data_IF_611760587795
#
_entry.id   IF_611760587795
#
_cell.length_a   1.000
_cell.length_b   1.000
_cell.length_c   1.000
_cell.angle_alpha   90.00
_cell.angle_beta   90.00
_cell.angle_gamma   90.00
#
_symmetry.space_group_name_H-M   'P 1'
#
loop_
_entity.id
_entity.type
_entity.pdbx_description
1 polymer ?
#
# COMPACT_ATOMS: atom_id res chain seq x y z
N UNK A 1 -6.09 -53.40 -50.92
CA UNK A 1 -6.69 -52.01 -50.65
C UNK A 1 -6.64 -51.40 -49.58
N UNK A 2 -5.84 -50.62 -49.60
CA UNK A 2 -5.11 -49.56 -48.03
C UNK A 2 -5.78 -49.04 -47.16
N UNK A 3 -5.18 -49.68 -45.48
CA UNK A 3 -5.75 -48.95 -44.53
C UNK A 3 -6.44 -47.24 -44.32
N UNK A 4 -6.13 -46.87 -45.35
CA UNK A 4 -6.33 -45.33 -45.76
C UNK A 4 -7.90 -44.83 -45.62
N UNK A 5 -8.60 -45.62 -46.64
CA UNK A 5 -9.88 -45.80 -46.34
C UNK A 5 -10.84 -45.30 -45.07
N UNK A 6 -10.50 -46.12 -44.25
CA UNK A 6 -11.50 -46.07 -43.12
C UNK A 6 -11.14 -44.65 -42.33
N UNK A 7 -10.32 -44.58 -42.17
CA UNK A 7 -9.51 -43.19 -41.66
C UNK A 7 -10.32 -41.81 -41.92
N UNK A 8 -10.35 -42.09 -43.23
CA UNK A 8 -11.41 -40.81 -43.70
C UNK A 8 -12.81 -40.63 -43.96
N UNK A 9 -13.21 -42.21 -43.70
CA UNK A 9 -15.05 -41.68 -43.24
C UNK A 9 -15.09 -41.40 -42.08
N UNK A 10 -13.97 -41.86 -40.96
CA UNK A 10 -14.13 -41.29 -39.51
C UNK A 10 -13.70 -39.72 -39.61
N UNK A 11 -12.87 -39.29 -40.08
CA UNK A 11 -12.67 -37.97 -39.90
C UNK A 11 -13.76 -36.76 -40.52
N UNK A 12 -14.81 -37.54 -41.58
CA UNK A 12 -15.88 -36.95 -42.60
C UNK A 12 -17.09 -37.17 -41.59
N UNK A 13 -17.15 -37.96 -40.47
CA UNK A 13 -18.45 -38.06 -39.75
C UNK A 13 -17.90 -36.86 -38.40
N UNK A 14 -16.99 -36.84 -38.09
CA UNK A 14 -17.04 -35.79 -37.30
C UNK A 14 -16.88 -34.48 -37.82
N UNK A 15 -16.79 -34.04 -38.78
CA UNK A 15 -16.94 -33.00 -39.25
C UNK A 15 -18.20 -32.26 -39.83
N UNK A 16 -19.38 -32.98 -39.66
CA UNK A 16 -20.32 -32.81 -39.92
C UNK A 16 -21.23 -31.49 -39.24
N UNK A 17 -21.58 -30.47 -38.98
CA UNK A 17 -21.85 -29.46 -38.23
C UNK A 17 -23.45 -29.95 -37.61
N UNK A 18 -23.82 -30.94 -37.64
CA UNK A 18 -25.06 -31.67 -36.77
C UNK A 18 -23.97 -32.84 -35.82
N UNK A 19 -23.41 -33.44 -36.23
CA UNK A 19 -22.20 -34.04 -35.32
C UNK A 19 -21.72 -32.66 -33.92
N UNK A 20 -21.15 -31.45 -34.51
CA UNK A 20 -20.83 -30.65 -33.87
C UNK A 20 -21.68 -29.74 -32.66
N UNK A 21 -23.27 -29.88 -33.34
CA UNK A 21 -24.35 -29.23 -32.44
C UNK A 21 -24.52 -30.57 -31.40
N UNK A 22 -24.68 -31.35 -31.74
CA UNK A 22 -24.68 -32.82 -31.55
C UNK A 22 -24.26 -32.87 -29.55
N UNK A 23 -22.24 -32.71 -30.34
CA UNK A 23 -21.57 -32.99 -29.09
C UNK A 23 -22.04 -31.63 -28.41
N UNK A 24 -21.86 -30.68 -28.93
CA UNK A 24 -22.54 -29.03 -27.87
C UNK A 24 -23.90 -29.46 -26.87
N UNK A 25 -24.50 -29.87 -28.04
CA UNK A 25 -25.91 -29.96 -26.71
C UNK A 25 -25.78 -31.05 -25.80
N UNK A 26 -24.90 -32.01 -26.05
CA UNK A 26 -24.32 -33.19 -24.84
C UNK A 26 -23.53 -32.89 -23.55
N UNK A 27 -22.59 -31.68 -24.21
CA UNK A 27 -21.80 -30.95 -22.92
C UNK A 27 -22.56 -30.27 -22.34
N UNK A 28 -23.93 -29.79 -22.97
CA UNK A 28 -24.09 -28.59 -22.37
C UNK A 28 -25.22 -29.27 -21.36
N UNK A 29 -25.71 -30.67 -21.69
CA UNK A 29 -26.78 -30.94 -20.94
C UNK A 29 -26.17 -31.87 -19.82
N UNK A 30 -24.85 -32.32 -20.16
CA UNK A 30 -24.00 -33.16 -18.78
C UNK A 30 -23.65 -31.45 -17.81
N UNK A 31 -23.48 -30.52 -18.38
CA UNK A 31 -22.95 -29.62 -17.82
C UNK A 31 -24.18 -29.08 -16.65
N UNK A 32 -25.77 -28.94 -17.43
CA UNK A 32 -26.92 -28.88 -16.82
C UNK A 32 -26.89 -29.78 -15.52
N UNK A 33 -26.90 -31.01 -15.92
CA UNK A 33 -27.05 -32.20 -14.93
C UNK A 33 -26.15 -32.65 -13.87
N UNK A 34 -24.85 -31.47 -14.01
CA UNK A 34 -24.13 -31.90 -13.03
C UNK A 34 -24.23 -30.56 -12.20
N UNK A 35 -25.22 -29.18 -12.71
CA UNK A 35 -25.23 -28.29 -12.11
C UNK A 35 -26.41 -28.45 -10.89
N UNK A 36 -27.43 -29.49 -11.47
CA UNK A 36 -28.59 -29.84 -11.33
C UNK A 36 -28.18 -30.79 -9.98
N UNK A 37 -27.00 -31.55 -10.13
CA UNK A 37 -27.01 -32.53 -9.29
C UNK A 37 -26.10 -32.24 -7.79
N UNK A 38 -25.20 -30.84 -8.44
CA UNK A 38 -24.62 -30.13 -7.24
C UNK A 38 -25.77 -30.01 -6.38
N UNK A 39 -26.86 -28.97 -7.38
CA UNK A 39 -28.25 -28.38 -6.33
C UNK A 39 -28.74 -29.76 -5.36
N UNK A 40 -28.83 -30.77 -6.11
CA UNK A 40 -29.65 -32.28 -5.33
C UNK A 40 -28.45 -32.38 -4.26
N UNK A 41 -27.14 -32.53 -4.13
CA UNK A 41 -26.09 -32.65 -2.98
C UNK A 41 -26.68 -32.05 -2.28
N UNK A 42 -26.83 -29.55 -2.53
CA UNK A 42 -26.84 -29.20 -1.41
C UNK A 42 -28.26 -29.32 -0.83
N UNK A 43 -29.55 -29.43 -1.75
CA UNK A 43 -30.99 -30.37 -0.84
C UNK A 43 -30.83 -31.93 -0.39
N UNK A 44 -30.01 -32.43 -0.97
CA UNK A 44 -30.32 -33.79 0.40
C UNK A 44 -30.40 -33.08 1.55
N UNK A 45 -31.54 -33.42 2.07
CA UNK A 45 -31.44 -32.99 3.76
C UNK A 45 -30.56 -33.86 4.65
N UNK A 46 -29.71 -33.31 5.08
CA UNK A 46 -28.49 -33.68 6.17
C UNK A 46 -29.12 -34.76 6.78
N UNK A 47 -28.87 -35.84 6.50
CA UNK A 47 -29.07 -37.21 6.95
C UNK A 47 -27.98 -36.63 8.40
N UNK A 48 -28.63 -36.43 9.17
CA UNK A 48 -28.16 -36.10 10.62
C UNK A 48 -27.56 -37.00 11.56
N UNK A 49 -26.32 -37.41 11.70
CA UNK A 49 -25.67 -38.61 12.16
C UNK A 49 -26.20 -39.18 13.19
N UNK A 50 -26.61 -40.61 12.84
CA UNK A 50 -27.10 -41.31 14.38
C UNK A 50 -27.16 -40.58 15.39
N UNK A 51 -25.52 -39.87 15.87
CA UNK A 51 -25.53 -39.57 17.16
C UNK A 51 -26.24 -38.39 17.23
N UNK A 52 -26.24 -37.29 16.62
CA UNK A 52 -27.06 -36.04 16.70
C UNK A 52 -28.96 -36.60 16.99
N UNK A 53 -28.74 -37.25 16.08
CA UNK A 53 -30.92 -37.65 16.37
C UNK A 53 -30.77 -37.93 17.87
N UNK A 54 -29.69 -38.67 18.39
CA UNK A 54 -29.69 -39.23 19.99
C UNK A 54 -29.51 -38.06 20.58
N UNK A 55 -28.35 -36.93 20.54
CA UNK A 55 -28.23 -35.76 20.86
C UNK A 55 -29.69 -34.83 21.31
N UNK A 56 -30.52 -34.27 20.10
CA UNK A 56 -31.67 -33.89 20.29
C UNK A 56 -32.71 -34.61 21.04
N UNK A 57 -32.62 -35.88 20.68
CA UNK A 57 -33.51 -36.41 21.95
C UNK A 57 -33.19 -36.66 23.68
N UNK A 58 -32.30 -36.69 23.71
CA UNK A 58 -32.07 -36.03 24.90
C UNK A 58 -31.91 -34.96 25.28
N UNK A 59 -32.31 -34.09 24.78
CA UNK A 59 -32.53 -32.35 24.97
C UNK A 59 -34.07 -32.68 25.45
N UNK A 60 -35.20 -32.96 25.12
CA UNK A 60 -36.21 -33.03 25.19
C UNK A 60 -36.78 -33.86 26.31
N UNK A 61 -35.47 -34.05 27.67
CA UNK A 61 -35.96 -34.18 28.82
C UNK A 61 -35.06 -33.13 29.20
N UNK A 62 -36.51 -31.86 29.81
CA UNK A 62 -36.22 -30.56 30.98
C UNK A 62 -35.40 -31.85 32.32
N UNK A 63 -34.50 -31.15 32.89
CA UNK A 63 -34.83 -29.71 33.79
C UNK A 63 -34.02 -28.75 33.77
N UNK A 64 -34.87 -27.97 33.29
CA UNK A 64 -33.80 -26.60 32.55
C UNK A 64 -33.23 -25.06 32.49
N UNK A 65 -32.47 -25.05 33.92
CA UNK A 65 -31.75 -24.31 34.46
C UNK A 65 -30.19 -23.92 34.79
N UNK A 66 -29.81 -25.62 35.34
CA UNK A 66 -28.58 -26.20 36.36
C UNK A 66 -27.63 -26.77 34.85
N UNK A 67 -28.02 -27.45 34.10
CA UNK A 67 -27.87 -28.33 33.12
C UNK A 67 -27.10 -27.52 32.09
N UNK A 68 -27.97 -25.78 31.76
CA UNK A 68 -27.77 -25.31 30.51
C UNK A 68 -26.61 -24.48 30.98
N UNK A 69 -26.40 -24.00 31.97
CA UNK A 69 -25.15 -23.00 32.15
C UNK A 69 -23.97 -24.02 32.12
N UNK A 70 -23.54 -25.46 32.27
CA UNK A 70 -22.73 -26.30 32.86
C UNK A 70 -22.63 -26.96 31.21
N UNK A 71 -23.28 -27.28 30.58
CA UNK A 71 -23.31 -27.37 28.58
C UNK A 71 -22.57 -26.19 27.87
N UNK A 72 -23.26 -24.94 28.38
CA UNK A 72 -22.62 -24.02 27.37
C UNK A 72 -21.31 -23.72 28.31
N UNK A 73 -20.87 -23.59 29.31
CA UNK A 73 -19.34 -23.54 29.51
C UNK A 73 -18.13 -24.98 29.11
N UNK A 74 -18.89 -26.20 29.13
CA UNK A 74 -18.13 -26.97 28.40
C UNK A 74 -18.08 -26.62 26.72
N UNK A 75 -19.43 -25.47 26.31
CA UNK A 75 -18.93 -25.77 24.52
C UNK A 75 -18.51 -24.57 24.49
N UNK A 76 -18.33 -23.23 25.27
CA UNK A 76 -17.30 -22.26 25.71
C UNK A 76 -15.81 -22.99 25.89
N UNK A 77 -15.93 -24.04 26.35
CA UNK A 77 -13.95 -23.86 26.65
C UNK A 77 -13.73 -24.94 25.44
N UNK A 78 -14.15 -26.46 24.94
CA UNK A 78 -14.49 -26.48 23.61
C UNK A 78 -13.82 -25.85 22.45
N UNK A 79 -14.90 -24.61 22.16
CA UNK A 79 -13.93 -23.58 20.90
C UNK A 79 -13.09 -22.78 21.52
N UNK A 80 -12.74 -22.65 23.00
CA UNK A 80 -11.33 -22.21 23.16
C UNK A 80 -10.53 -22.95 22.89
N UNK A 81 -10.47 -24.40 23.06
CA UNK A 81 -9.59 -25.22 22.53
C UNK A 81 -9.07 -25.50 21.18
N UNK A 82 -9.83 -25.52 20.60
CA UNK A 82 -10.84 -25.28 19.51
C UNK A 82 -9.95 -24.12 18.14
N UNK A 83 -9.21 -23.09 18.63
CA UNK A 83 -8.86 -22.16 17.94
C UNK A 83 -7.33 -22.67 17.75
N UNK A 84 -7.45 -22.31 15.69
CA UNK A 84 -6.50 -22.85 15.19
C UNK A 84 -5.31 -21.67 14.81
N UNK A 85 -4.18 -21.94 15.37
CA UNK A 85 -3.11 -20.64 14.78
C UNK A 85 -2.55 -21.01 13.50
N UNK A 86 -2.86 -20.19 12.46
CA UNK A 86 -1.76 -20.69 10.98
C UNK A 86 -0.68 -19.27 11.41
N UNK A 87 0.61 -19.69 10.46
CA UNK A 87 1.43 -18.87 10.05
C UNK A 87 0.74 -17.62 9.61
N UNK A 88 1.52 -16.32 10.40
CA UNK A 88 1.08 -15.02 9.08
C UNK A 88 1.90 -15.57 8.10
N UNK A 89 3.14 -15.77 8.11
CA UNK A 89 4.00 -16.24 6.77
C UNK A 89 3.97 -17.78 6.21
N UNK A 90 2.76 -17.93 5.08
CA UNK A 90 2.38 -18.84 4.41
C UNK A 90 3.74 -18.99 3.56
N UNK A 91 4.62 -20.21 3.99
CA UNK A 91 5.57 -20.46 2.62
C UNK A 91 5.23 -21.40 1.91
N UNK A 92 3.95 -21.37 1.37
CA UNK A 92 3.63 -22.58 0.07
C UNK A 92 3.31 -21.12 -0.96
N UNK A 93 3.37 -19.65 -0.58
CA UNK A 93 3.30 -18.47 -1.52
C UNK A 93 4.49 -17.99 -1.58
N UNK A 94 5.81 -18.32 -0.68
CA UNK A 94 6.48 -17.49 -0.93
C UNK A 94 7.38 -17.23 -1.92
N UNK A 95 6.64 -17.57 -2.94
CA UNK A 95 7.81 -17.29 -4.15
C UNK A 95 6.69 -16.50 -4.98
N UNK A 96 5.50 -15.91 -4.33
CA UNK A 96 4.35 -14.95 -5.03
C UNK A 96 3.74 -14.12 -3.70
N UNK A 97 4.90 -13.23 -2.94
CA UNK A 97 4.24 -13.03 -1.83
C UNK A 97 3.26 -11.22 -1.64
N UNK A 98 3.12 -11.73 -3.30
CA UNK A 98 2.19 -10.04 -3.46
C UNK A 98 1.00 -10.36 -3.94
N UNK A 99 1.06 -11.68 -5.03
CA UNK A 99 -0.02 -12.02 -5.68
C UNK A 99 -1.26 -12.54 -4.85
N UNK A 100 -2.73 -12.24 -5.20
CA UNK A 100 -3.89 -12.87 -5.31
C UNK A 100 -3.70 -12.19 -3.33
N UNK A 101 -3.80 -13.67 -2.67
CA UNK A 101 -3.87 -13.64 -1.46
C UNK A 101 -3.25 -13.98 -0.52
N UNK A 102 -1.58 -13.06 -0.88
CA UNK A 102 -0.44 -12.47 -0.31
C UNK A 102 0.01 -13.73 0.55
N UNK A 103 1.12 -14.04 1.23
CA UNK A 103 1.68 -14.98 2.39
C UNK A 103 1.00 -14.39 3.64
N UNK A 104 1.01 -13.65 3.22
CA UNK A 104 0.56 -13.01 5.04
C UNK A 104 -0.82 -13.22 4.94
N UNK A 105 -1.75 -13.73 6.23
CA UNK A 105 -2.60 -14.20 6.79
C UNK A 105 -3.35 -14.97 5.15
N UNK A 106 -2.91 -15.70 4.80
CA UNK A 106 -2.95 -15.86 3.11
C UNK A 106 -4.40 -16.90 3.36
N UNK A 107 -5.02 -17.61 4.37
CA UNK A 107 -6.02 -18.58 4.28
C UNK A 107 -7.92 -17.19 4.27
N UNK A 108 -7.35 -15.95 4.36
CA UNK A 108 -8.17 -15.12 4.31
C UNK A 108 -8.51 -13.93 3.12
N UNK A 109 -9.62 -13.36 3.13
CA UNK A 109 -9.56 -12.56 1.58
C UNK A 109 -10.15 -11.31 2.50
N UNK A 110 -9.29 -10.28 1.40
CA UNK A 110 -9.69 -8.91 1.72
C UNK A 110 -10.88 -8.36 1.03
N UNK A 111 -11.36 -7.24 1.69
CA UNK A 111 -12.78 -6.88 1.07
C UNK A 111 -11.89 -5.87 0.13
N UNK A 112 -12.22 -5.99 -1.09
CA UNK A 112 -12.23 -5.42 -2.52
C UNK A 112 -13.29 -4.58 -3.00
N UNK A 113 -13.74 -3.30 -2.40
CA UNK A 113 -14.49 -2.25 -3.08
C UNK A 113 -13.63 -1.91 -4.07
N UNK A 114 -14.27 -1.95 -5.23
CA UNK A 114 -13.77 -1.05 -6.20
C UNK A 114 -13.16 0.29 -6.69
N UNK A 115 -11.89 0.86 -6.34
CA UNK A 115 -11.21 2.07 -6.42
C UNK A 115 -10.94 2.20 -4.46
N UNK A 116 -11.25 1.33 -3.89
CA UNK A 116 -10.87 1.62 -2.18
C UNK A 116 -9.69 1.25 -2.39
N UNK A 117 -8.95 0.88 -1.13
CA UNK A 117 -8.11 -0.07 -0.19
C UNK A 117 -8.38 -1.31 -0.16
N UNK A 118 -7.66 -1.89 -0.57
CA UNK A 118 -7.71 -3.79 0.08
C UNK A 118 -7.58 -3.44 1.54
N UNK A 119 -8.51 -4.29 2.32
CA UNK A 119 -8.23 -4.44 3.88
C UNK A 119 -9.07 -5.47 4.21
N UNK A 120 -8.45 -6.22 5.45
CA UNK A 120 -9.26 -7.04 6.27
C UNK A 120 -10.14 -6.77 7.60
N UNK A 121 -10.75 -6.67 7.79
CA UNK A 121 -11.72 -6.01 9.20
C UNK A 121 -11.83 -7.16 10.19
N UNK A 122 -12.05 -6.80 11.57
CA UNK A 122 -12.26 -8.01 12.80
C UNK A 122 -12.87 -6.90 13.76
N UNK A 123 -14.15 -7.80 14.06
CA UNK A 123 -15.08 -8.52 13.64
C UNK A 123 -15.55 -8.21 12.36
N UNK A 124 -16.16 -8.98 11.60
CA UNK A 124 -17.18 -8.45 10.51
C UNK A 124 -17.73 -9.48 9.90
N UNK A 125 -18.60 -9.19 8.75
CA UNK A 125 -19.60 -10.48 8.43
C UNK A 125 -18.51 -11.45 7.56
N UNK A 126 -17.56 -11.67 6.93
CA UNK A 126 -16.45 -12.27 6.46
C UNK A 126 -15.91 -12.99 7.75
N UNK A 127 -15.37 -12.34 9.04
CA UNK A 127 -14.94 -13.15 10.19
C UNK A 127 -16.19 -14.14 10.67
N UNK A 128 -17.34 -13.96 10.48
CA UNK A 128 -18.48 -14.41 10.96
C UNK A 128 -18.90 -13.82 12.47
N UNK A 129 -17.96 -12.77 12.44
CA UNK A 129 -18.32 -12.06 14.04
C UNK A 129 -17.18 -12.17 14.91
N UNK A 130 -16.34 -13.11 14.39
CA UNK A 130 -15.02 -13.53 15.09
C UNK A 130 -13.78 -12.41 15.13
N UNK A 131 -12.78 -11.73 16.08
CA UNK A 131 -11.82 -11.37 16.46
C UNK A 131 -10.62 -11.92 16.01
N UNK A 132 -9.55 -11.52 15.33
CA UNK A 132 -8.56 -11.64 15.26
C UNK A 132 -7.40 -11.60 16.46
N UNK A 133 -7.29 -12.96 16.54
CA UNK A 133 -5.95 -12.68 17.50
C UNK A 133 -4.44 -13.30 16.84
N UNK A 134 -3.44 -12.34 17.67
CA UNK A 134 -2.26 -12.68 17.25
C UNK A 134 -1.30 -13.34 18.10
N UNK A 135 -0.09 -13.96 17.86
CA UNK A 135 0.42 -15.00 18.76
C UNK A 135 2.36 -15.33 17.95
N UNK A 136 2.94 -14.91 18.99
CA UNK A 136 4.23 -15.12 18.55
C UNK A 136 4.88 -13.90 18.56
N UNK A 137 6.44 -13.94 19.09
CA UNK A 137 7.04 -13.00 19.23
C UNK A 137 8.63 -12.82 18.16
N UNK A 138 8.22 -13.36 17.45
CA UNK A 138 9.95 -13.84 16.26
C UNK A 138 9.69 -12.77 15.37
N UNK A 139 11.24 -11.79 15.55
CA UNK A 139 11.63 -10.46 15.18
C UNK A 139 12.56 -10.93 13.52
N UNK A 140 12.83 -12.16 13.28
CA UNK A 140 13.78 -12.61 12.34
C UNK A 140 13.05 -13.66 11.38
N UNK A 141 12.01 -14.98 11.74
CA UNK A 141 11.58 -15.49 10.98
C UNK A 141 10.12 -14.96 11.04
N UNK A 142 9.09 -14.82 10.16
CA UNK A 142 8.20 -14.82 9.99
C UNK A 142 7.18 -16.00 10.27
N UNK A 143 7.79 -16.57 10.26
CA UNK A 143 7.06 -17.85 9.82
C UNK A 143 6.50 -18.38 11.30
N UNK A 144 7.13 -17.84 12.55
CA UNK A 144 7.03 -18.55 13.82
C UNK A 144 5.99 -17.24 14.18
N UNK A 145 5.42 -16.56 13.55
CA UNK A 145 4.33 -15.50 13.94
C UNK A 145 2.70 -15.99 13.66
N UNK A 146 2.14 -15.82 14.31
CA UNK A 146 0.46 -16.79 13.84
C UNK A 146 -0.58 -16.27 13.96
N UNK A 147 -1.85 -16.46 13.28
CA UNK A 147 -2.66 -15.60 13.34
C UNK A 147 -4.05 -16.77 13.76
N UNK A 148 -5.32 -16.61 14.21
CA UNK A 148 -6.34 -17.08 14.38
C UNK A 148 -7.35 -16.41 14.62
N UNK A 149 -8.50 -16.69 14.44
CA UNK A 149 -9.88 -16.10 14.62
C UNK A 149 -10.79 -16.39 15.54
N UNK A 150 -11.53 -16.19 16.71
CA UNK A 150 -12.05 -16.56 18.18
C UNK A 150 -12.99 -15.62 18.06
N UNK A 151 -14.09 -16.58 18.84
CA UNK A 151 -15.63 -16.28 19.00
C UNK A 151 -15.15 -15.21 20.36
N UNK A 152 -15.77 -13.71 20.81
CA UNK A 152 -15.87 -12.97 21.77
C UNK A 152 -15.94 -13.47 22.91
N UNK A 153 -16.89 -14.26 23.01
CA UNK A 153 -16.94 -15.37 24.25
C UNK A 153 -16.54 -16.50 24.63
N UNK A 154 -15.10 -16.94 23.55
CA UNK A 154 -14.67 -18.12 23.84
C UNK A 154 -13.25 -17.78 23.07
N UNK A 155 -12.50 -17.02 23.44
CA UNK A 155 -11.35 -16.30 23.09
C UNK A 155 -10.00 -17.11 23.58
N UNK A 156 -9.22 -17.80 23.05
CA UNK A 156 -7.97 -18.83 22.90
C UNK A 156 -7.70 -18.77 24.97
N UNK A 157 -7.38 -20.26 25.39
CA UNK A 157 -6.57 -20.11 26.78
C UNK A 157 -5.38 -19.32 26.94
N UNK A 158 -5.71 -18.60 27.88
CA UNK A 158 -4.29 -17.37 28.46
C UNK A 158 -4.54 -16.18 27.32
N UNK A 159 -5.37 -15.87 26.72
CA UNK A 159 -5.57 -14.85 25.61
C UNK A 159 -5.58 -13.57 26.61
N UNK A 160 -5.35 -12.43 26.12
CA UNK A 160 -5.53 -11.01 26.35
C UNK A 160 -6.14 -10.75 25.28
N UNK A 161 -7.84 -9.63 25.86
CA UNK A 161 -8.45 -9.06 24.63
C UNK A 161 -7.59 -7.59 24.92
N UNK A 162 -7.17 -6.88 23.82
CA UNK A 162 -7.14 -5.81 24.15
C UNK A 162 -8.83 -4.64 23.27
N UNK A 163 -8.84 -3.46 23.77
CA UNK A 163 -10.21 -2.98 23.66
C UNK A 163 -9.47 -1.72 22.54
N UNK A 164 -10.93 -1.36 22.01
CA UNK A 164 -11.06 -0.45 20.67
C UNK A 164 -10.02 -0.71 19.42
N UNK A 165 -9.71 0.36 18.84
CA UNK A 165 -9.65 -0.05 17.27
C UNK A 165 -7.45 -0.36 16.98
N UNK A 166 -7.43 -1.84 16.64
CA UNK A 166 -5.72 -2.03 16.52
C UNK A 166 -6.04 -1.80 14.89
N UNK A 167 -4.85 -1.19 14.24
CA UNK A 167 -4.18 -1.20 12.96
C UNK A 167 -3.04 -2.07 12.90
N UNK A 168 -3.07 -3.51 12.22
CA UNK A 168 -2.02 -4.15 11.76
C UNK A 168 -1.82 -4.23 10.70
N UNK A 169 -0.22 -3.50 10.08
CA UNK A 169 0.51 -3.29 9.32
C UNK A 169 1.03 -4.80 8.94
N UNK A 170 0.92 -4.89 7.33
CA UNK A 170 1.78 -5.89 6.70
C UNK A 170 2.81 -4.99 5.53
N UNK A 171 3.97 -5.25 5.46
CA UNK A 171 4.97 -4.51 4.43
C UNK A 171 5.84 -5.17 4.20
N UNK A 172 6.05 -5.39 2.86
CA UNK A 172 7.20 -6.60 1.85
C UNK A 172 8.38 -5.66 2.10
N UNK A 173 8.52 -4.43 2.08
CA UNK A 173 9.90 -3.82 2.37
C UNK A 173 10.03 -3.30 3.70
N UNK A 174 10.94 -1.66 3.95
CA UNK A 174 11.21 -1.74 5.43
C UNK A 174 10.68 -0.81 5.71
N UNK A 175 10.16 -0.76 6.97
CA UNK A 175 9.02 0.93 7.72
C UNK A 175 10.28 2.02 7.89
N UNK A 176 12.20 1.75 7.85
CA UNK A 176 12.75 3.01 7.94
C UNK A 176 12.86 3.55 6.85
N UNK A 177 12.55 3.14 5.37
CA UNK A 177 12.38 3.61 3.79
C UNK A 177 11.07 4.69 4.08
N UNK A 178 11.63 6.05 3.52
CA UNK A 178 10.32 7.10 3.83
C UNK A 178 9.55 6.65 2.43
N UNK A 179 9.64 5.88 1.11
CA UNK A 179 8.67 5.64 0.32
C UNK A 179 7.74 4.51 1.18
N UNK A 180 8.57 3.19 1.43
CA UNK A 180 8.04 2.25 1.57
C UNK A 180 7.25 1.77 2.82
N UNK A 181 7.46 2.70 4.00
CA UNK A 181 6.76 2.78 4.68
C UNK A 181 5.57 3.90 4.77
N UNK A 182 5.61 5.03 3.65
CA UNK A 182 4.68 5.61 3.68
C UNK A 182 3.54 5.16 2.77
N UNK A 183 4.21 3.92 1.81
CA UNK A 183 2.77 3.26 0.78
C UNK A 183 2.28 2.32 1.46
N UNK A 184 2.79 1.73 2.81
CA UNK A 184 2.32 0.78 3.64
C UNK A 184 1.42 1.38 4.42
N UNK A 185 1.35 2.88 4.97
CA UNK A 185 0.90 3.60 5.94
C UNK A 185 -0.71 4.36 5.39
N UNK A 186 -0.37 4.74 4.05
CA UNK A 186 -1.55 5.38 2.71
C UNK A 186 -2.72 4.67 3.12
N UNK A 187 -2.67 3.26 3.16
CA UNK A 187 -4.14 2.47 3.39
C UNK A 187 -5.01 3.01 4.61
N UNK A 188 -4.42 2.91 5.75
CA UNK A 188 -5.06 3.05 6.80
C UNK A 188 -5.58 4.59 6.83
N UNK A 189 -5.13 5.57 6.51
CA UNK A 189 -6.03 6.78 6.12
C UNK A 189 -6.59 6.82 5.09
N UNK A 190 -6.92 6.09 4.53
CA UNK A 190 -7.73 5.92 3.45
C UNK A 190 -9.33 5.36 3.76
N UNK A 191 -8.62 3.92 4.93
CA UNK A 191 -9.53 3.37 5.99
C UNK A 191 -10.25 4.51 6.70
N UNK A 192 -9.62 5.41 7.19
CA UNK A 192 -10.19 6.56 8.22
C UNK A 192 -10.71 7.53 7.66
N UNK A 193 -10.64 8.26 6.42
CA UNK A 193 -11.27 8.79 5.69
C UNK A 193 -12.66 8.25 5.55
N UNK A 194 -12.96 6.77 5.03
CA UNK A 194 -14.47 6.03 4.85
C UNK A 194 -15.18 5.77 6.35
N UNK A 195 -14.17 6.17 7.25
CA UNK A 195 -15.11 5.19 8.61
C UNK A 195 -14.78 6.86 9.86
N UNK A 196 -15.53 8.32 8.89
CA UNK A 196 -15.54 9.08 10.03
C UNK A 196 -13.95 9.33 10.76
N UNK A 197 -13.22 9.63 10.10
CA UNK A 197 -12.14 9.94 11.01
C UNK A 197 -11.44 9.07 11.60
N UNK A 198 -11.83 7.63 12.13
CA UNK A 198 -11.41 7.10 12.82
C UNK A 198 -10.25 6.44 13.42
N UNK A 199 -9.39 7.07 14.70
CA UNK A 199 -8.11 6.66 15.08
C UNK A 199 -8.14 5.10 15.42
N UNK A 200 -6.89 4.79 15.39
CA UNK A 200 -6.25 3.77 15.95
C UNK A 200 -5.95 3.93 17.45
N UNK A 201 -6.31 3.08 18.34
CA UNK A 201 -5.39 2.85 19.92
C UNK A 201 -4.10 2.64 19.73
N UNK A 202 -4.11 1.57 18.49
CA UNK A 202 -2.43 1.33 18.54
C UNK A 202 -1.97 0.62 17.46
N UNK A 203 -1.12 0.23 16.88
CA UNK A 203 -0.63 -0.43 15.89
C UNK A 203 0.25 -1.20 16.16
N UNK A 204 0.35 -2.65 14.99
CA UNK A 204 1.08 -3.82 15.12
C UNK A 204 1.50 -3.77 13.87
N UNK A 205 2.72 -3.60 13.56
CA UNK A 205 3.61 -3.78 12.74
C UNK A 205 4.51 -5.43 12.15
N UNK A 206 4.47 -5.62 11.10
CA UNK A 206 5.36 -6.93 10.56
C UNK A 206 5.89 -6.20 9.35
N UNK A 207 6.77 -6.95 9.02
CA UNK A 207 7.59 -6.76 7.93
C UNK A 207 8.29 -8.29 7.41
N UNK A 208 7.81 -8.93 6.01
CA UNK A 208 8.18 -10.22 6.24
C UNK A 208 7.26 -11.50 7.17
N UNK A 209 6.10 -10.81 7.66
CA UNK A 209 5.57 -11.87 8.78
C UNK A 209 6.66 -11.49 10.60
N UNK A 210 7.56 -10.56 10.35
CA UNK A 210 8.87 -10.28 11.27
C UNK A 210 7.43 -9.58 12.02
N UNK A 211 7.89 -9.33 13.52
CA UNK A 211 7.74 -8.34 14.25
C UNK A 211 8.51 -6.74 14.14
N UNK A 212 7.95 -5.61 14.01
CA UNK A 212 8.54 -4.36 14.12
C UNK A 212 7.96 -3.56 15.15
N UNK A 213 8.67 -2.96 16.19
CA UNK A 213 8.41 -2.03 17.08
C UNK A 213 8.67 -0.65 16.73
N UNK A 214 9.10 0.17 15.15
CA UNK A 214 9.16 1.33 15.34
C UNK A 214 9.06 1.63 14.04
N UNK A 215 9.08 2.91 13.29
CA UNK A 215 9.46 3.10 11.90
C UNK A 215 10.15 4.55 11.63
N UNK A 216 10.44 4.58 10.82
CA UNK A 216 11.56 5.79 10.39
C UNK A 216 11.10 7.03 11.11
N UNK A 217 11.96 8.14 11.54
CA UNK A 217 11.83 8.78 12.02
C UNK A 217 10.18 9.91 11.28
N UNK A 218 10.98 10.38 10.23
CA UNK A 218 10.23 11.09 9.46
C UNK A 218 8.95 10.43 8.93
N UNK A 219 8.49 8.89 8.95
CA UNK A 219 7.12 8.35 8.69
C UNK A 219 6.66 8.51 9.99
N UNK A 220 7.17 8.59 11.02
CA UNK A 220 6.52 8.35 12.39
C UNK A 220 6.02 10.14 12.57
N UNK A 221 6.52 11.01 11.97
CA UNK A 221 6.10 12.01 12.01
C UNK A 221 4.71 12.48 11.46
N UNK A 222 4.78 12.42 10.02
CA UNK A 222 3.86 11.99 9.10
C UNK A 222 2.46 11.06 9.79
N UNK A 223 2.82 10.19 10.57
CA UNK A 223 1.31 9.35 11.05
C UNK A 223 1.35 10.48 12.76
N UNK A 224 2.04 10.70 13.13
CA UNK A 224 1.90 11.66 14.28
C UNK A 224 1.02 12.73 13.91
N UNK A 225 1.57 13.50 12.93
CA UNK A 225 0.75 14.71 12.55
C UNK A 225 -0.86 14.39 11.59
N UNK A 226 -0.66 13.04 11.23
CA UNK A 226 -2.10 12.47 10.27
C UNK A 226 -2.95 12.31 11.91
N UNK A 227 -2.40 11.60 12.04
CA UNK A 227 -3.89 11.28 13.66
C UNK A 227 -3.68 11.75 15.07
N UNK A 228 -3.24 12.85 15.02
CA UNK A 228 -2.78 14.16 15.96
C UNK A 228 -2.37 13.20 17.71
N UNK A 229 -1.74 12.22 17.31
CA UNK A 229 -1.36 11.52 18.54
C UNK A 229 -0.08 10.97 18.35
N UNK A 230 0.65 10.57 19.47
CA UNK A 230 1.83 9.57 18.74
C UNK A 230 1.85 7.92 18.63
N UNK A 231 2.35 7.50 17.62
CA UNK A 231 1.63 5.92 17.37
C UNK A 231 2.62 4.95 18.85
N UNK A 232 1.24 3.99 19.02
CA UNK A 232 0.93 3.40 19.68
C UNK A 232 1.84 1.84 19.20
N UNK A 233 3.38 1.34 19.79
CA UNK A 233 3.47 0.04 18.85
C UNK A 233 3.45 -0.84 20.16
N UNK A 234 1.98 -2.06 19.68
CA UNK A 234 2.04 -2.87 20.41
C UNK A 234 3.14 -4.04 20.62
N UNK A 235 3.82 -4.15 21.66
CA UNK A 235 5.00 -5.52 22.05
C UNK A 235 4.12 -6.61 22.70
N UNK A 236 4.01 -7.61 21.72
CA UNK A 236 4.12 -9.20 22.59
C UNK A 236 5.02 -9.31 23.37
N UNK A 237 4.38 -9.64 24.62
CA UNK A 237 5.74 -9.72 25.44
C UNK A 237 6.27 -11.71 25.58
N UNK A 238 5.04 -12.27 25.24
CA UNK A 238 5.01 -13.92 25.75
C UNK A 238 4.32 -14.69 23.95
N UNK A 239 5.39 -15.42 23.61
CA UNK A 239 5.52 -16.15 22.76
C UNK A 239 4.02 -17.20 22.47
N UNK A 240 3.97 -17.67 23.54
CA UNK A 240 2.60 -18.63 23.63
C UNK A 240 1.50 -17.94 24.30
N UNK A 241 1.29 -16.67 24.76
CA UNK A 241 -0.09 -16.12 25.11
C UNK A 241 -0.76 -15.11 24.05
N UNK A 242 -1.54 -15.72 23.31
CA UNK A 242 -2.10 -14.83 21.62
C UNK A 242 -3.10 -13.35 22.89
N UNK A 243 -2.36 -12.33 21.65
CA UNK A 243 -3.47 -11.21 21.90
C UNK A 243 -4.62 -11.30 21.10
N UNK A 244 -5.92 -10.99 21.55
CA UNK A 244 -7.24 -10.59 20.39
C UNK A 244 -7.47 -9.20 20.78
N UNK A 245 -8.10 -8.75 19.43
CA UNK A 245 -8.46 -7.57 19.34
C UNK A 245 -9.57 -7.24 19.57
N UNK A 246 -10.58 -6.49 20.18
CA UNK A 246 -11.57 -5.90 20.13
C UNK A 246 -12.16 -5.54 18.27
N UNK A 247 -11.47 -5.04 18.29
CA UNK A 247 -11.64 -4.10 16.72
C UNK A 247 -10.17 -4.04 15.98
N UNK A 248 -10.50 -4.58 14.73
CA UNK A 248 -8.96 -4.72 14.02
C UNK A 248 -9.17 -4.62 13.08
N UNK A 249 -8.08 -3.96 12.13
CA UNK A 249 -8.28 -3.85 10.46
C UNK A 249 -6.63 -3.65 10.55
N UNK A 250 -6.60 -4.45 9.39
CA UNK A 250 -5.41 -5.23 8.81
C UNK A 250 -5.08 -4.89 7.17
N UNK A 251 -3.90 -4.51 6.70
CA UNK A 251 -3.66 -3.83 5.75
C UNK A 251 -1.89 -4.50 5.19
N UNK A 252 -2.40 -4.98 4.07
CA UNK A 252 -1.29 -6.33 3.49
C UNK A 252 -0.72 -5.76 1.79
N UNK A 253 -1.66 -4.70 1.33
CA UNK A 253 -1.20 -4.67 0.09
C UNK A 253 -0.74 -3.18 -0.84
N UNK A 254 -0.35 -2.40 0.64
CA UNK A 254 0.19 -1.07 0.94
C UNK A 254 -1.04 -0.45 -0.31
N UNK A 255 -1.27 0.49 -0.90
CA UNK A 255 -2.02 1.51 -2.18
C UNK A 255 -3.00 0.42 -2.89
N UNK A 256 -2.39 -0.76 -2.79
CA UNK A 256 -3.16 -1.74 -3.94
C UNK A 256 -5.20 -1.36 -3.93
N UNK A 257 -5.37 -1.31 -5.01
CA UNK A 257 -7.02 -1.59 -5.10
C UNK A 257 -7.48 0.39 -5.23
N UNK A 258 -7.00 1.17 -4.91
CA UNK A 258 -7.18 2.46 -4.77
C UNK A 258 -7.26 2.90 -5.44
N UNK A 259 -8.32 3.62 -6.13
CA UNK A 259 -8.55 4.54 -7.44
C UNK A 259 -7.54 5.94 -7.31
N UNK A 260 -7.10 6.71 -8.69
CA UNK A 260 -6.45 7.50 -8.53
C UNK A 260 -6.76 8.53 -7.47
N UNK A 261 -8.45 9.06 -7.90
CA UNK A 261 -9.12 10.10 -6.79
C UNK A 261 -8.88 10.00 -5.30
N UNK A 262 -8.90 8.58 -5.57
CA UNK A 262 -9.30 8.36 -3.61
C UNK A 262 -7.41 8.25 -2.97
N UNK A 263 -6.49 8.21 -4.11
CA UNK A 263 -5.19 8.72 -3.67
C UNK A 263 -4.75 10.06 -3.11
N UNK A 264 -5.25 11.05 -4.08
CA UNK A 264 -5.20 12.32 -4.14
C UNK A 264 -5.93 12.58 -2.66
N UNK A 265 -7.24 12.11 -2.72
CA UNK A 265 -7.65 12.20 -1.11
C UNK A 265 -6.97 12.19 0.01
N UNK A 266 -6.28 11.52 -0.12
CA UNK A 266 -5.60 10.75 1.56
C UNK A 266 -4.30 11.60 1.17
N UNK A 267 -3.63 11.95 -0.11
CA UNK A 267 -2.35 13.05 0.06
C UNK A 267 -2.51 14.43 0.20
N UNK A 268 -3.78 14.31 -0.07
CA UNK A 268 -4.46 16.06 0.49
C UNK A 268 -4.35 16.27 1.50
N UNK A 269 -5.12 14.85 2.61
CA UNK A 269 -5.56 14.84 4.48
C UNK A 269 -3.82 15.01 4.68
N UNK A 270 -3.12 14.24 4.22
CA UNK A 270 -1.49 14.07 4.72
C UNK A 270 -0.92 15.21 4.84
N UNK A 271 -0.83 15.79 3.65
CA UNK A 271 -0.61 17.61 3.42
C UNK A 271 -1.14 18.69 3.88
N UNK A 272 -2.51 18.36 4.52
CA UNK A 272 -3.32 19.92 5.20
C UNK A 272 -2.89 19.32 6.76
N UNK A 273 -2.81 18.03 7.47
CA UNK A 273 -2.58 17.66 8.59
C UNK A 273 -0.73 17.48 8.99
N UNK A 274 -0.11 17.52 8.14
CA UNK A 274 1.33 18.35 7.95
C UNK A 274 1.65 19.29 8.55
N UNK A 275 1.12 20.57 7.92
CA UNK A 275 1.25 21.47 7.94
C UNK A 275 0.00 22.14 9.07
N UNK A 276 -0.94 21.84 9.49
CA UNK A 276 -1.52 21.82 10.50
C UNK A 276 -0.06 21.73 12.03
N UNK A 277 -0.12 20.29 12.05
CA UNK A 277 1.32 20.10 12.99
C UNK A 277 2.25 20.72 13.21
N UNK A 278 2.89 21.06 11.62
CA UNK A 278 4.11 22.17 11.90
C UNK A 278 3.58 23.82 11.79
N UNK A 279 2.72 24.25 12.12
CA UNK A 279 1.59 25.37 12.31
C UNK A 279 2.38 26.50 11.19
N UNK A 280 1.55 25.74 9.96
CA UNK A 280 2.08 26.52 8.72
C UNK A 280 0.99 26.87 8.27
N UNK A 281 0.61 28.29 7.97
CA UNK A 281 -0.34 29.47 7.65
C UNK A 281 -0.93 28.49 6.11
N UNK A 282 -2.38 28.80 5.53
CA UNK A 282 -2.34 28.66 4.40
C UNK A 282 -2.85 29.50 3.57
N UNK A 283 -2.02 30.94 3.70
CA UNK A 283 -1.80 32.45 3.80
C UNK A 283 -1.40 31.96 2.16
N UNK A 284 -2.65 32.68 0.96
CA UNK A 284 -2.02 31.92 -0.11
C UNK A 284 -0.30 33.10 -0.19
N UNK A 285 0.41 32.40 -0.50
CA UNK A 285 1.96 33.25 -1.13
C UNK A 285 1.30 33.80 -2.61
N UNK A 286 2.38 35.16 -2.11
CA UNK A 286 1.91 35.50 -3.84
C UNK A 286 1.13 35.25 -4.86
N UNK A 287 0.31 35.87 -5.46
CA UNK A 287 0.04 34.74 -6.46
C UNK A 287 0.99 34.46 -7.65
N UNK A 288 1.82 35.91 -8.05
CA UNK A 288 2.97 35.87 -8.76
C UNK A 288 4.08 35.22 -8.60
N UNK A 289 4.18 34.62 -7.22
CA UNK A 289 5.55 33.77 -6.71
C UNK A 289 5.46 32.61 -7.30
N UNK A 290 6.54 31.94 -8.66
CA UNK A 290 7.35 30.50 -8.72
C UNK A 290 8.57 30.14 -8.18
N UNK A 291 8.19 29.67 -6.68
CA UNK A 291 8.87 28.49 -6.26
C UNK A 291 9.70 27.62 -6.86
N UNK A 292 10.89 27.66 -7.38
CA UNK A 292 11.77 26.79 -7.87
C UNK A 292 12.86 26.29 -6.77
N UNK A 293 12.54 24.79 -6.71
CA UNK A 293 13.75 23.85 -5.12
C UNK A 293 14.72 23.14 -6.02
N UNK A 294 15.86 23.35 -5.84
CA UNK A 294 17.00 22.20 -6.00
C UNK A 294 16.80 21.91 -4.55
N UNK A 295 16.42 20.31 -3.85
CA UNK A 295 16.64 19.16 -3.29
C UNK A 295 17.93 18.55 -3.58
N UNK A 296 18.82 19.09 -3.50
CA UNK A 296 19.78 18.24 -3.53
C UNK A 296 20.35 17.07 -2.16
N UNK A 297 21.54 15.85 -2.95
CA UNK A 297 21.99 15.09 -1.60
C UNK A 297 23.12 14.78 -1.66
N UNK A 298 23.38 14.26 -0.66
CA UNK A 298 25.07 14.62 0.11
C UNK A 298 25.09 12.78 -0.04
N UNK A 299 26.33 12.42 -0.83
CA UNK A 299 26.72 11.26 -1.23
C UNK A 299 26.26 10.65 -2.26
N UNK A 300 25.76 9.15 -2.09
CA UNK A 300 25.09 8.20 -3.02
C UNK A 300 24.25 9.18 -4.13
N UNK A 301 23.85 9.00 -5.02
CA UNK A 301 23.50 10.15 -6.45
C UNK A 301 23.02 11.67 -6.00
N UNK A 302 24.06 12.26 -5.55
CA UNK A 302 24.71 13.41 -5.52
C UNK A 302 25.20 13.71 -6.97
N UNK A 303 24.81 14.64 -7.51
CA UNK A 303 25.60 15.19 -8.39
C UNK A 303 26.95 15.63 -8.23
N UNK A 304 27.76 15.71 -9.56
CA UNK A 304 29.33 15.42 -9.63
C UNK A 304 29.77 16.63 -9.56
N UNK A 305 29.14 17.59 -10.08
CA UNK A 305 29.13 19.16 -9.84
C UNK A 305 27.97 19.95 -9.54
N UNK A 306 27.92 19.84 -8.41
CA UNK A 306 26.62 20.39 -7.80
C UNK A 306 26.15 22.38 -7.85
N UNK A 307 27.33 22.95 -8.15
CA UNK A 307 28.03 24.47 -8.55
C UNK A 307 27.28 24.65 -9.89
N UNK A 308 27.79 23.81 -10.87
CA UNK A 308 27.05 23.80 -12.10
C UNK A 308 26.12 23.62 -12.32
N UNK A 309 25.03 22.44 -11.87
CA UNK A 309 23.93 22.51 -11.83
C UNK A 309 23.08 23.89 -11.54
N UNK A 310 23.57 24.44 -9.95
CA UNK A 310 23.06 25.20 -9.17
C UNK A 310 23.00 26.36 -10.22
N UNK A 311 23.96 26.64 -10.62
CA UNK A 311 23.94 27.96 -11.83
C UNK A 311 23.27 28.11 -13.18
N UNK A 312 22.95 26.34 -14.18
CA UNK A 312 22.06 26.70 -14.84
C UNK A 312 20.91 26.76 -14.29
N UNK A 313 19.98 26.19 -13.52
CA UNK A 313 18.69 26.20 -12.81
C UNK A 313 18.71 27.63 -12.18
N UNK A 314 19.91 28.55 -11.21
CA UNK A 314 19.62 29.78 -11.05
C UNK A 314 19.66 30.83 -12.24
N UNK A 315 20.31 30.39 -13.69
CA UNK A 315 19.87 31.28 -14.48
C UNK A 315 18.30 31.12 -15.46
N UNK A 316 18.80 29.96 -15.44
CA UNK A 316 16.59 29.97 -15.85
C UNK A 316 15.59 30.32 -15.12
N UNK A 317 15.70 29.93 -13.78
CA UNK A 317 14.81 30.57 -13.17
C UNK A 317 14.87 32.30 -12.83
N UNK A 318 16.14 33.23 -13.00
CA UNK A 318 16.25 34.23 -13.10
C UNK A 318 15.00 35.05 -14.65
N UNK A 319 15.43 34.60 -15.79
CA UNK A 319 14.65 34.48 -16.75
C UNK A 319 12.76 34.50 -17.08
N UNK A 320 12.78 34.27 -15.81
CA UNK A 320 10.95 33.52 -15.45
C UNK A 320 10.34 34.90 -14.21
N UNK A 321 9.60 35.92 -14.40
CA UNK A 321 9.35 36.58 -13.67
C UNK A 321 9.00 35.74 -12.49
N UNK A 322 8.85 36.63 -11.53
CA UNK A 322 8.41 36.09 -9.99
C UNK A 322 9.04 34.52 -9.79
N UNK A 323 9.94 33.89 -10.36
CA UNK A 323 10.59 32.72 -9.93
C UNK A 323 11.75 33.16 -8.83
N UNK A 324 11.74 32.69 -8.14
CA UNK A 324 12.45 32.48 -6.81
C UNK A 324 13.10 30.73 -6.65
N UNK A 325 14.57 30.97 -6.45
CA UNK A 325 15.56 29.27 -6.16
C UNK A 325 15.77 29.29 -4.99
N UNK A 326 15.19 28.39 -4.56
CA UNK A 326 16.06 27.81 -3.47
C UNK A 326 16.60 26.25 -3.35
N UNK A 327 17.98 26.13 -2.87
CA UNK A 327 18.54 25.43 -2.56
C UNK A 327 18.65 24.49 -1.29
N UNK A 328 18.46 23.63 -0.99
CA UNK A 328 18.43 22.81 -0.01
C UNK A 328 18.45 21.08 0.32
N UNK A 329 19.11 20.71 1.56
CA UNK A 329 19.39 19.45 1.43
C UNK A 329 18.59 18.62 2.43
N UNK A 330 18.41 18.08 1.86
CA UNK A 330 17.21 17.12 2.76
C UNK A 330 17.83 16.48 4.16
N UNK A 331 18.67 16.07 4.31
CA UNK A 331 19.84 16.16 6.08
C UNK A 331 19.48 17.09 6.78
N UNK A 332 19.43 17.85 6.52
CA UNK A 332 19.68 19.50 6.81
C UNK A 332 18.31 19.81 7.76
N UNK A 333 17.41 19.15 7.30
CA UNK A 333 16.22 19.78 7.52
C UNK A 333 15.62 18.99 8.28
N UNK A 334 14.58 19.48 9.61
CA UNK A 334 13.72 18.86 10.67
C UNK A 334 12.45 18.60 9.59
N UNK A 335 11.30 17.71 10.19
CA UNK A 335 10.21 17.42 9.29
C UNK A 335 9.29 18.51 8.93
N UNK A 336 9.67 19.37 10.13
CA UNK A 336 8.49 20.90 9.45
C UNK A 336 9.43 21.46 8.82
N UNK A 337 10.24 21.59 8.77
CA UNK A 337 11.31 22.54 7.71
C UNK A 337 10.95 21.75 6.36
N UNK A 338 10.77 20.49 6.05
CA UNK A 338 11.08 19.87 5.00
C UNK A 338 9.06 19.98 4.59
N UNK A 339 8.00 20.38 5.34
CA UNK A 339 6.69 20.50 4.88
C UNK A 339 6.98 22.10 4.49
N UNK A 340 7.58 22.84 5.47
CA UNK A 340 7.46 24.58 4.96
C UNK A 340 8.15 24.64 3.62
N UNK A 341 9.25 24.01 3.38
CA UNK A 341 9.82 24.17 2.01
C UNK A 341 9.02 23.58 0.76
N UNK A 342 8.35 22.82 0.95
CA UNK A 342 7.17 21.73 -0.19
C UNK A 342 6.00 22.64 -0.14
N UNK A 343 5.72 23.05 0.81
CA UNK A 343 4.41 23.96 0.66
C UNK A 343 4.86 25.43 0.00
N UNK A 344 6.45 25.47 -0.21
CA UNK A 344 6.36 26.98 -0.80
C UNK A 344 7.40 26.41 -2.25
N UNK A 345 7.02 25.73 -2.42
CA UNK A 345 7.91 24.56 -4.07
C UNK A 345 6.64 24.32 -4.71
N UNK A 346 7.10 25.58 -5.96
CA UNK A 346 5.93 24.99 -7.32
C UNK A 346 6.70 24.10 -8.22
N UNK A 347 8.24 23.93 -8.27
CA UNK A 347 8.55 23.28 -9.28
C UNK A 347 10.08 22.60 -8.53
N UNK A 348 10.11 21.08 -8.32
CA UNK A 348 10.97 21.05 -7.48
C UNK A 348 11.94 20.06 -8.28
N UNK A 349 13.28 20.21 -8.16
CA UNK A 349 14.13 19.37 -9.35
C UNK A 349 14.86 18.71 -8.14
N UNK A 350 15.37 17.56 -7.88
CA UNK A 350 15.80 16.45 -6.88
C UNK A 350 16.41 15.52 -7.96
N UNK A 351 17.23 15.21 -7.42
CA UNK A 351 18.38 13.45 -7.66
C UNK A 351 17.17 12.25 -7.34
N UNK A 352 17.32 11.43 -7.80
CA UNK A 352 16.32 10.00 -7.34
C UNK A 352 17.19 9.59 -6.33
N UNK A 353 15.78 8.95 -5.13
CA UNK A 353 15.72 8.40 -3.72
C UNK A 353 14.94 8.83 -2.58
N UNK A 354 14.78 7.80 -1.72
CA UNK A 354 13.91 8.08 -0.75
C UNK A 354 13.31 9.60 0.12
N UNK A 355 14.51 10.18 0.28
CA UNK A 355 14.36 11.72 0.39
C UNK A 355 13.06 12.44 -0.71
N UNK A 356 13.51 11.84 -1.85
CA UNK A 356 12.35 12.58 -2.71
C UNK A 356 10.73 12.09 -2.28
N UNK A 357 10.34 11.51 -1.15
CA UNK A 357 9.59 11.00 -1.13
C UNK A 357 8.54 12.40 -0.22
N UNK A 358 9.67 13.39 -0.05
CA UNK A 358 8.72 14.49 0.93
C UNK A 358 8.19 15.50 -0.47
N UNK A 359 8.33 14.95 -1.68
CA UNK A 359 7.21 15.47 -2.77
C UNK A 359 6.01 15.65 -2.40
N UNK A 360 5.31 14.58 -1.71
CA UNK A 360 3.75 14.36 -1.00
C UNK A 360 3.21 15.67 -0.68
N UNK A 361 4.07 16.42 0.15
CA UNK A 361 3.96 17.52 0.85
C UNK A 361 3.86 18.79 -0.11
N UNK A 362 4.06 18.47 -1.76
CA UNK A 362 3.80 19.78 -2.15
C UNK A 362 2.48 20.15 -2.80
N UNK A 363 2.20 21.07 -3.24
CA UNK A 363 0.75 21.39 -3.17
C UNK A 363 0.47 20.45 -4.85
N UNK A 364 -1.18 20.32 -5.49
CA UNK A 364 -1.18 20.30 -6.66
C UNK A 364 -1.01 20.71 -7.30
N UNK A 365 -1.06 20.27 -8.51
CA UNK A 365 -0.42 20.85 -9.81
C UNK A 365 1.09 21.02 -9.93
N UNK A 366 1.81 21.04 -8.90
CA UNK A 366 3.30 21.49 -8.45
C UNK A 366 3.89 20.26 -9.67
N UNK A 367 5.03 20.81 -10.20
CA UNK A 367 5.71 20.25 -10.78
C UNK A 367 6.71 19.47 -10.52
N UNK A 368 7.51 18.09 -10.90
CA UNK A 368 8.80 17.69 -10.03
C UNK A 368 9.67 17.24 -11.80
N UNK A 369 11.03 17.60 -11.16
CA UNK A 369 12.15 17.34 -12.54
C UNK A 369 12.82 16.21 -12.01
N UNK A 370 13.27 15.10 -12.14
CA UNK A 370 14.52 14.37 -11.66
C UNK A 370 15.21 13.63 -12.40
N UNK A 371 16.27 13.68 -11.37
CA UNK A 371 17.77 12.76 -11.78
C UNK A 371 18.01 11.51 -11.51
N UNK A 372 18.73 10.74 -12.59
CA UNK A 372 18.75 9.35 -12.32
C UNK A 372 20.51 9.24 -12.65
N UNK A 373 21.23 8.77 -11.76
CA UNK A 373 22.77 7.90 -12.10
C UNK A 373 22.61 7.14 -13.36
N UNK A 374 23.59 6.79 -13.97
CA UNK A 374 24.01 5.89 -14.82
C UNK A 374 23.60 4.48 -14.72
N UNK A 375 23.00 3.61 -15.84
CA UNK A 375 22.33 1.93 -15.31
C UNK A 375 21.12 2.25 -14.39
N UNK A 376 20.47 3.34 -14.35
CA UNK A 376 19.12 2.81 -13.74
C UNK A 376 18.03 3.20 -14.56
N UNK A 377 17.77 3.43 -15.76
CA UNK A 377 16.94 3.45 -16.83
C UNK A 377 17.04 1.60 -17.21
N UNK A 378 18.24 1.12 -17.38
CA UNK A 378 18.23 -0.30 -17.60
C UNK A 378 18.01 -1.41 -16.57
N UNK A 379 18.51 -0.99 -15.46
CA UNK A 379 18.71 -1.75 -14.05
C UNK A 379 17.66 -1.89 -12.83
N UNK A 380 17.29 -0.33 -12.68
CA UNK A 380 16.53 -0.23 -11.40
C UNK A 380 14.85 -1.19 -11.95
N UNK A 381 14.37 -1.50 -13.03
CA UNK A 381 13.40 -1.98 -13.28
C UNK A 381 12.25 -1.06 -12.52
N UNK A 382 11.20 -1.36 -11.89
CA UNK A 382 10.17 -0.67 -11.99
C UNK A 382 10.06 0.62 -10.60
N UNK A 383 11.65 0.51 -9.92
CA UNK A 383 12.14 1.68 -9.09
C UNK A 383 12.40 3.00 -9.26
N UNK A 384 12.60 2.89 -10.76
CA UNK A 384 12.74 4.04 -11.26
C UNK A 384 11.75 4.73 -11.18
N UNK A 385 9.95 4.45 -11.26
CA UNK A 385 9.15 4.61 -11.92
C UNK A 385 8.24 5.47 -10.27
N UNK A 386 8.83 5.34 -9.41
CA UNK A 386 8.29 5.55 -7.90
C UNK A 386 7.79 6.87 -7.68
N UNK A 387 8.70 8.13 -8.36
CA UNK A 387 7.73 9.15 -8.32
C UNK A 387 7.28 10.01 -9.25
N UNK A 388 7.57 9.21 -10.78
CA UNK A 388 6.41 9.23 -11.51
C UNK A 388 5.25 9.23 -10.64
N UNK A 389 4.71 8.09 -10.23
CA UNK A 389 4.05 7.78 -9.32
C UNK A 389 3.13 8.18 -8.56
N UNK A 390 4.14 8.45 -7.31
CA UNK A 390 4.21 9.49 -5.83
C UNK A 390 3.12 10.74 -6.61
N UNK A 391 3.94 11.67 -7.71
CA UNK A 391 3.54 12.63 -8.23
C UNK A 391 2.32 12.81 -8.84
N UNK A 392 1.90 11.53 -9.74
CA UNK A 392 0.72 10.88 -10.15
C UNK A 392 -0.66 10.80 -9.24
N UNK A 393 -0.04 10.42 -8.11
CA UNK A 393 -1.02 9.99 -7.11
C UNK A 393 -1.05 11.15 -6.17
N UNK A 394 -0.46 11.79 -6.00
CA UNK A 394 -0.53 13.11 -5.25
C UNK A 394 -0.91 14.72 -6.18
N UNK A 395 -1.55 14.23 -7.29
CA UNK A 395 -2.41 15.58 -8.40
C UNK A 395 -1.39 16.05 -8.79
N UNK A 396 0.13 15.87 -8.72
CA UNK A 396 1.38 16.55 -9.23
C UNK A 396 1.62 16.09 -10.79
N UNK A 397 2.75 16.99 -11.15
CA UNK A 397 3.26 16.73 -12.75
C UNK A 397 4.42 15.91 -13.09
N UNK A 398 4.99 14.60 -12.85
CA UNK A 398 5.88 14.68 -13.17
C UNK A 398 6.52 14.56 -14.85
N UNK A 399 7.70 15.57 -14.97
CA UNK A 399 8.35 16.91 -16.06
C UNK A 399 9.15 15.88 -16.71
N UNK A 400 9.31 14.69 -16.38
CA UNK A 400 10.44 13.77 -17.05
C UNK A 400 11.46 13.17 -16.22
N UNK A 401 12.05 12.16 -16.46
CA UNK A 401 13.29 11.90 -15.83
C UNK A 401 14.54 12.15 -16.42
N UNK A 402 15.51 12.44 -15.95
CA UNK A 402 16.97 12.41 -17.13
C UNK A 402 17.91 11.06 -15.90
N UNK A 403 18.27 10.39 -17.10
CA UNK A 403 19.43 9.20 -16.85
C UNK A 403 20.16 9.87 -17.32
N UNK A 404 21.48 9.69 -16.59
CA UNK A 404 23.10 10.16 -16.64
C UNK A 404 23.67 8.82 -18.22
N UNK A 405 24.11 9.12 -19.44
CA UNK A 405 24.78 8.98 -20.14
C UNK A 405 26.07 8.25 -19.89
N UNK A 406 26.71 8.85 -18.83
CA UNK A 406 28.06 9.16 -18.79
C UNK A 406 28.72 8.87 -17.20
N UNK A 407 27.95 8.23 -16.56
CA UNK A 407 28.03 7.93 -15.33
C UNK A 407 29.55 6.66 -15.09
N UNK A 408 29.74 6.49 -14.03
CA UNK A 408 30.58 5.72 -13.52
C UNK A 408 31.00 4.72 -14.32
N UNK A 409 32.06 3.71 -14.66
CA UNK A 409 31.70 2.72 -15.47
C UNK A 409 31.55 1.18 -14.79
N UNK A 410 31.13 0.09 -15.38
CA UNK A 410 31.35 -0.97 -14.70
C UNK A 410 32.38 -2.22 -15.49
N UNK A 411 32.82 -2.28 -14.57
CA UNK A 411 33.73 -3.79 -15.19
C UNK A 411 32.91 -4.93 -15.98
N UNK A 412 31.70 -5.08 -15.84
CA UNK A 412 30.75 -5.60 -16.64
C UNK A 412 29.76 -5.24 -17.47
N UNK A 413 29.18 -5.69 -18.34
CA UNK A 413 28.32 -5.16 -19.47
C UNK A 413 27.24 -4.16 -18.90
N UNK A 414 27.00 -2.87 -19.23
CA UNK A 414 25.64 -1.98 -18.17
C UNK A 414 24.68 -2.96 -18.06
N UNK A 415 24.41 -4.60 -18.70
CA UNK A 415 22.91 -4.83 -18.87
C UNK A 415 23.23 -6.03 -17.32
N UNK A 416 24.62 -5.85 -17.03
CA UNK A 416 24.58 -7.19 -16.16
C UNK A 416 24.33 -6.72 -14.52
N UNK A 417 23.68 -7.42 -13.93
CA UNK A 417 22.61 -6.32 -12.55
C UNK A 417 23.87 -6.46 -11.62
N UNK A 418 24.98 -7.21 -11.48
CA UNK A 418 25.95 -6.80 -10.75
C UNK A 418 26.44 -5.35 -10.64
N UNK A 419 26.63 -4.64 -12.00
CA UNK A 419 26.94 -3.18 -12.21
C UNK A 419 25.91 -2.46 -11.03
N UNK A 420 24.56 -2.70 -11.00
CA UNK A 420 23.50 -1.88 -10.14
C UNK A 420 23.68 -1.89 -8.99
N UNK A 421 24.26 -3.24 -8.53
CA UNK A 421 24.50 -2.79 -6.80
C UNK A 421 25.51 -2.69 -6.51
N UNK A 422 26.71 -2.80 -6.93
CA UNK A 422 28.36 -2.21 -6.97
C UNK A 422 28.60 -1.04 -7.48
N UNK A 423 28.08 -0.52 -8.49
CA UNK A 423 28.35 1.11 -9.14
C UNK A 423 26.74 2.08 -9.45
N UNK A 424 25.75 1.85 -10.21
CA UNK A 424 25.32 2.59 -10.45
C UNK A 424 23.74 3.15 -9.87
N UNK A 425 23.38 2.01 -8.19
CA UNK A 425 23.16 2.01 -7.17
C UNK A 425 23.06 3.61 -6.88
N UNK A 426 24.17 3.61 -6.51
CA UNK A 426 25.18 4.99 -5.83
C UNK A 426 25.91 5.73 -6.10
N UNK A 427 25.80 5.50 -7.83
CA UNK A 427 26.89 6.64 -8.54
C UNK A 427 26.62 7.97 -7.94
N UNK A 428 27.14 8.82 -8.92
CA UNK A 428 27.30 10.48 -8.81
C UNK A 428 26.96 10.43 -10.20
N UNK A 429 25.63 11.96 -10.44
CA UNK A 429 25.02 12.10 -11.33
C UNK A 429 26.17 13.55 -12.10
N UNK A 430 26.52 13.23 -13.40
CA UNK A 430 26.69 13.86 -14.21
C UNK A 430 25.79 15.21 -14.44
N UNK A 431 26.17 16.31 -15.70
CA UNK A 431 25.66 17.41 -15.75
C UNK A 431 25.45 17.31 -17.28
N UNK A 432 24.23 18.15 -17.94
CA UNK A 432 24.35 18.47 -19.49
C UNK A 432 23.92 20.16 -19.21
N UNK A 433 24.57 20.99 -19.58
CA UNK A 433 24.34 22.28 -19.42
C UNK A 433 23.03 22.28 -20.29
N UNK A 434 23.24 22.39 -21.48
CA UNK A 434 22.10 22.40 -22.64
C UNK A 434 20.83 22.07 -22.56
N UNK A 435 21.51 20.93 -22.47
CA UNK A 435 19.73 19.72 -21.88
C UNK A 435 19.34 20.55 -20.61
N UNK A 436 19.62 20.61 -19.30
CA UNK A 436 18.90 21.32 -18.39
C UNK A 436 18.50 22.23 -18.47
N UNK A 437 19.10 23.51 -18.89
CA UNK A 437 18.69 24.73 -19.43
C UNK A 437 17.11 24.31 -19.94
N UNK A 438 17.24 24.29 -21.35
CA UNK A 438 16.04 23.71 -22.02
C UNK A 438 15.32 23.62 -21.27
N UNK A 439 15.41 22.15 -20.44
CA UNK A 439 14.59 21.52 -19.60
C UNK A 439 13.70 22.27 -18.75
N UNK A 440 14.79 22.65 -17.54
CA UNK A 440 14.35 24.19 -16.92
C UNK A 440 13.11 25.11 -17.48
N UNK A 441 13.44 25.52 -18.88
CA UNK A 441 12.84 26.78 -19.24
C UNK A 441 11.63 26.32 -19.42
N UNK A 442 11.46 25.03 -20.47
CA UNK A 442 10.18 24.38 -20.98
C UNK A 442 9.13 24.15 -19.67
N UNK A 443 9.68 23.69 -18.39
CA UNK A 443 8.85 23.13 -17.38
C UNK A 443 8.73 24.57 -16.70
N UNK A 444 9.21 25.28 -16.31
CA UNK A 444 8.94 26.56 -15.88
C UNK A 444 8.02 27.23 -16.97
N UNK A 445 8.09 27.04 -18.18
CA UNK A 445 7.30 28.49 -19.22
C UNK A 445 5.80 27.34 -19.30
N UNK A 446 5.69 26.22 -19.36
CA UNK A 446 4.28 25.17 -19.15
C UNK A 446 3.75 25.90 -17.56
N UNK A 447 4.68 25.65 -16.22
CA UNK A 447 4.21 26.09 -15.59
C UNK A 447 3.73 27.02 -15.01
N UNK A 448 4.24 28.25 -15.95
CA UNK A 448 3.76 29.69 -15.62
C UNK A 448 2.22 30.03 -16.32
N UNK A 449 2.17 29.21 -17.31
CA UNK A 449 1.00 29.27 -18.13
C UNK A 449 -0.13 28.78 -17.50
N UNK A 450 -0.27 27.64 -16.87
CA UNK A 450 -1.01 26.97 -15.88
C UNK A 450 -1.02 27.82 -14.48
N UNK A 451 -0.29 28.52 -14.12
CA UNK A 451 -0.56 29.01 -12.11
C UNK A 451 -1.84 30.71 -13.29
N UNK A 452 -1.06 31.14 -14.32
CA UNK A 452 -1.58 31.81 -14.82
C UNK A 452 -3.53 31.43 -15.26
N UNK A 453 -3.64 30.25 -15.89
CA UNK A 453 -4.58 30.04 -16.39
C UNK A 453 -5.88 29.30 -14.88
N UNK A 454 -5.17 29.27 -14.11
CA UNK A 454 -5.73 28.86 -12.49
C UNK A 454 -6.25 30.21 -12.22
N UNK A 455 -5.39 31.20 -11.86
CA UNK A 455 -5.76 32.19 -11.60
C UNK A 455 -7.15 33.21 -12.00
N UNK A 456 -7.17 33.12 -13.21
CA UNK A 456 -8.74 32.84 -13.98
C UNK A 456 -9.92 32.91 -13.29
N UNK A 457 -9.23 30.84 -13.16
CA UNK A 457 -10.92 30.11 -12.82
C UNK A 457 -11.14 30.54 -11.50
N UNK A 458 -10.12 30.68 -10.63
CA UNK A 458 -10.70 31.00 -9.49
C UNK A 458 -10.89 32.35 -8.60
N UNK A 459 -11.78 33.26 -9.59
CA UNK A 459 -12.38 34.44 -9.37
C UNK A 459 -13.82 33.48 -8.94
N UNK A 460 -14.09 32.62 -8.86
CA UNK A 460 -15.63 32.10 -8.94
C UNK A 460 -15.72 30.93 -7.79
N UNK A 461 -14.72 30.64 -6.79
CA UNK A 461 -14.58 29.46 -5.95
C UNK A 461 -13.99 29.98 -4.55
N UNK A 462 -14.86 31.07 -3.66
CA UNK A 462 -14.49 30.87 -2.11
C UNK A 462 -15.02 29.62 -1.14
N UNK A 463 -13.85 29.05 -0.84
CA UNK A 463 -14.23 28.10 0.19
C UNK A 463 -13.00 27.54 0.97
N UNK A 464 -12.35 28.98 1.31
CA UNK A 464 -11.36 28.37 2.46
C UNK A 464 -12.04 27.55 3.51
N UNK A 465 -11.42 26.40 3.52
CA UNK A 465 -12.09 24.64 4.19
C UNK A 465 -10.36 25.35 5.32
N UNK A 466 -10.56 26.70 6.26
CA UNK A 466 -9.85 26.16 7.21
C UNK A 466 -8.98 24.77 8.37
N UNK A 467 -10.08 23.64 7.70
CA UNK A 467 -9.25 22.59 8.55
C UNK A 467 -9.49 21.74 7.52
N UNK A 468 -8.62 20.83 7.62
CA UNK A 468 -8.37 19.54 7.15
C UNK A 468 -9.75 18.62 6.98
N UNK A 469 -9.88 17.57 6.43
CA UNK A 469 -10.99 16.66 6.11
C UNK A 469 -10.37 15.68 7.32
N UNK A 470 -10.82 15.34 8.62
CA UNK A 470 -9.89 15.27 10.05
C UNK A 470 -9.40 15.73 10.03
#
# INVERSE_FOLDING_TARGET
MTKRSVSRNLVTCLASPKFSLNVLCLVVTVFVLLQIWSFHITQQPILLPPSLFTYLKEQQQEPEQIKSENETAYLVEKLRESVTFLPLKDLRFSNKPLEGHTWFMSSLYDNQTKGEVQYQEFPSESSKGRLLCLKGVDEHDGSWNYYALAWPQALPVNASLQEGLTFVSYNHYDYGNMWHGLSAMVPFVAWSLRHQCENPQRWVLYHWGELRFKMGNWLNEIITATYGQNTEFLRFRDKNRPVCFEKAVVMRHNEGGMSRERRMEVFDLIRCKARHYCNISLSETSKSRIGMTLLMRTGPRSFKNESAVIDIFKRECKNVEGCELKVSYSNNLTFCEQVELMRMTDVLVSPHGAQLTNLVLMDRNSSVMEFLPKGWRKLAGVGQLVYQWGTRWSGMRHEGSWHDPDGEICQFPDTDRRCMSSVYKNGRIGYNETYFGEWAKSVLGKFKERKMANVVGRKHSYGSLDGCWC
#
